data_IF_532901616259
#
_entry.id   IF_532901616259
#
_cell.length_a   1.000
_cell.length_b   1.000
_cell.length_c   1.000
_cell.angle_alpha   90.00
_cell.angle_beta   90.00
_cell.angle_gamma   90.00
#
_symmetry.space_group_name_H-M   'P 1'
#
loop_
_entity.id
_entity.type
_entity.pdbx_description
1 polymer ?
#
# COMPACT_ATOMS: atom_id res chain seq x y z
N UNK A 1 27.37 44.31 27.17
CA UNK A 1 28.16 43.06 26.63
C UNK A 1 27.08 41.59 27.93
N UNK A 2 26.79 40.66 27.26
CA UNK A 2 26.18 39.96 26.21
C UNK A 2 25.21 39.27 26.57
N UNK A 3 24.03 39.09 25.34
CA UNK A 3 22.81 38.02 25.66
C UNK A 3 21.58 37.50 26.33
N UNK A 4 20.62 37.81 26.26
CA UNK A 4 19.98 37.10 26.43
C UNK A 4 19.92 35.83 25.59
N UNK A 5 19.69 34.53 26.42
CA UNK A 5 20.20 33.37 26.07
C UNK A 5 18.15 33.25 25.06
N UNK A 6 17.66 33.44 24.48
CA UNK A 6 16.62 32.72 23.61
C UNK A 6 16.08 31.63 23.19
N UNK A 7 15.92 30.61 24.29
CA UNK A 7 15.48 29.22 23.99
C UNK A 7 14.32 29.08 23.20
N UNK A 8 14.47 29.06 21.69
CA UNK A 8 14.06 28.51 21.13
C UNK A 8 12.82 27.28 21.54
N UNK A 9 11.80 27.33 21.72
CA UNK A 9 10.46 26.67 22.19
C UNK A 9 10.61 25.47 20.99
N UNK A 10 11.23 24.63 20.68
CA UNK A 10 10.69 24.15 19.25
C UNK A 10 10.21 22.77 19.93
N UNK A 11 8.87 23.30 19.41
CA UNK A 11 7.62 22.51 18.49
C UNK A 11 7.68 20.97 19.14
N UNK A 12 6.51 21.32 20.02
CA UNK A 12 5.78 19.31 20.49
C UNK A 12 5.08 18.85 19.19
N UNK A 13 5.51 18.79 17.80
CA UNK A 13 5.47 18.49 16.60
C UNK A 13 5.81 16.95 16.55
N UNK A 14 6.79 16.64 16.80
CA UNK A 14 7.89 15.61 16.62
C UNK A 14 7.76 13.97 17.07
N UNK A 15 6.17 14.19 17.57
CA UNK A 15 6.23 12.81 18.65
C UNK A 15 4.93 12.20 18.26
N UNK A 16 4.30 12.63 17.25
CA UNK A 16 2.54 12.26 16.60
C UNK A 16 2.99 11.19 15.35
N UNK A 17 3.88 11.49 14.38
CA UNK A 17 4.40 11.24 13.65
C UNK A 17 4.78 9.47 12.82
N UNK A 18 5.32 9.07 13.61
CA UNK A 18 5.93 7.39 13.58
C UNK A 18 5.51 6.24 14.17
N UNK A 19 4.31 6.41 14.52
CA UNK A 19 3.66 4.66 14.97
C UNK A 19 2.49 4.25 14.34
N UNK A 20 2.28 4.99 12.76
CA UNK A 20 1.42 4.19 12.04
C UNK A 20 1.35 3.63 11.16
N UNK A 21 2.74 3.85 10.26
CA UNK A 21 2.92 3.69 9.04
C UNK A 21 3.69 2.46 9.27
N UNK A 22 4.02 1.92 9.73
CA UNK A 22 5.10 0.68 9.34
C UNK A 22 3.79 -0.72 9.43
N UNK A 23 2.77 -0.86 10.00
CA UNK A 23 1.70 -1.80 10.31
C UNK A 23 1.29 -1.75 8.76
N UNK A 24 0.79 -0.60 8.31
CA UNK A 24 -0.06 -1.08 7.02
C UNK A 24 1.36 -1.23 5.83
N UNK A 25 2.69 -0.97 5.60
CA UNK A 25 3.51 -1.55 4.48
C UNK A 25 3.45 -2.90 4.55
N UNK A 26 3.19 -3.78 5.70
CA UNK A 26 3.25 -5.61 5.66
C UNK A 26 1.96 -5.74 5.39
N UNK A 27 0.95 -5.38 5.74
CA UNK A 27 -0.63 -5.58 5.14
C UNK A 27 -0.57 -5.37 3.40
N UNK A 28 -0.28 -4.07 3.17
CA UNK A 28 -0.03 -3.97 1.30
C UNK A 28 0.93 -4.92 0.61
N UNK A 29 1.83 -5.16 1.38
CA UNK A 29 2.47 -6.51 0.78
C UNK A 29 1.95 -7.52 0.79
N UNK A 30 1.12 -8.23 2.18
CA UNK A 30 0.36 -9.23 1.60
C UNK A 30 -0.66 -9.28 0.85
N UNK A 31 -1.05 -8.16 0.49
CA UNK A 31 -2.52 -7.80 -0.46
C UNK A 31 -1.77 -7.72 -2.16
N UNK A 32 -0.12 -7.42 -2.05
CA UNK A 32 0.10 -7.90 -3.36
C UNK A 32 0.50 -8.73 -3.76
N UNK A 33 0.99 -9.51 -2.51
CA UNK A 33 1.85 -10.94 -2.76
C UNK A 33 0.53 -11.89 -3.18
N UNK A 34 -0.87 -11.61 -2.48
CA UNK A 34 -1.73 -12.50 -2.44
C UNK A 34 -2.45 -12.10 -4.08
N UNK A 35 -2.76 -10.63 -4.56
CA UNK A 35 -2.51 -10.74 -5.88
C UNK A 35 -1.67 -11.01 -7.06
N UNK A 36 -0.37 -11.05 -6.61
CA UNK A 36 0.51 -11.94 -7.27
C UNK A 36 0.08 -13.73 -7.60
N UNK A 37 -0.67 -13.89 -6.93
CA UNK A 37 -0.71 -15.25 -6.68
C UNK A 37 -2.33 -15.53 -7.30
N UNK A 38 -3.16 -14.85 -6.95
CA UNK A 38 -3.72 -14.78 -7.98
C UNK A 38 -4.06 -14.78 -9.35
N UNK A 39 -3.01 -14.05 -9.79
CA UNK A 39 -2.99 -13.58 -10.99
C UNK A 39 -1.76 -14.07 -12.12
N UNK A 40 -0.72 -14.74 -11.61
CA UNK A 40 0.65 -15.36 -12.02
C UNK A 40 0.10 -16.98 -11.71
N UNK A 41 -1.03 -17.47 -10.63
CA UNK A 41 -0.70 -18.80 -10.66
C UNK A 41 -1.58 -19.54 -11.92
N UNK A 42 -1.29 -20.78 -12.23
CA UNK A 42 -1.43 -21.66 -13.27
C UNK A 42 -2.92 -22.17 -13.63
N UNK A 43 -4.13 -21.88 -14.35
CA UNK A 43 -5.22 -22.60 -14.24
C UNK A 43 -4.98 -23.62 -13.90
N UNK A 44 -4.38 -24.56 -14.13
CA UNK A 44 -4.36 -25.91 -13.56
C UNK A 44 -4.52 -25.93 -12.14
N UNK A 45 -3.84 -25.09 -11.50
CA UNK A 45 -3.67 -25.18 -10.40
C UNK A 45 -4.54 -23.98 -9.46
N UNK A 46 -5.00 -23.22 -9.96
CA UNK A 46 -6.12 -22.22 -9.30
C UNK A 46 -7.09 -21.86 -10.54
N UNK A 47 -8.39 -22.03 -10.04
CA UNK A 47 -9.45 -22.04 -11.07
C UNK A 47 -9.64 -20.37 -11.49
N UNK A 48 -9.08 -19.68 -12.99
CA UNK A 48 -9.32 -18.66 -13.25
C UNK A 48 -10.82 -17.37 -12.61
N UNK A 49 -11.77 -18.44 -13.28
CA UNK A 49 -13.05 -17.78 -12.26
C UNK A 49 -12.56 -17.23 -10.71
N UNK A 50 -12.99 -18.14 -9.99
CA UNK A 50 -12.50 -17.84 -8.32
C UNK A 50 -11.46 -17.27 -8.05
N UNK A 51 -10.32 -16.89 -8.89
CA UNK A 51 -9.12 -16.19 -9.07
C UNK A 51 -9.91 -14.15 -9.04
N UNK A 52 -10.25 -14.26 -10.29
CA UNK A 52 -10.83 -13.21 -10.37
C UNK A 52 -12.10 -12.73 -9.27
N UNK A 53 -13.13 -13.27 -8.85
CA UNK A 53 -13.64 -12.93 -7.82
C UNK A 53 -13.04 -12.60 -6.55
N UNK A 54 -12.34 -13.36 -5.72
CA UNK A 54 -11.50 -13.18 -4.68
C UNK A 54 -10.70 -11.62 -5.30
N UNK A 55 -10.09 -11.46 -6.40
CA UNK A 55 -9.72 -10.05 -6.59
C UNK A 55 -10.83 -8.86 -6.89
N UNK A 56 -12.14 -9.58 -7.00
CA UNK A 56 -12.85 -7.91 -6.91
C UNK A 56 -13.13 -7.93 -5.17
N UNK A 57 -12.93 -9.34 -4.66
CA UNK A 57 -13.82 -9.09 -3.18
C UNK A 57 -12.74 -7.87 -2.52
N UNK A 58 -11.47 -8.39 -2.79
CA UNK A 58 -10.10 -7.25 -2.39
C UNK A 58 -10.35 -6.05 -3.04
N UNK A 59 -10.66 -5.80 -4.28
CA UNK A 59 -11.05 -4.65 -4.83
C UNK A 59 -12.31 -4.10 -4.08
N UNK A 60 -13.14 -4.35 -3.82
CA UNK A 60 -14.72 -4.17 -3.16
C UNK A 60 -14.46 -3.44 -1.86
N UNK A 61 -13.65 -4.30 -1.07
CA UNK A 61 -12.99 -4.18 0.59
C UNK A 61 -12.29 -2.63 0.78
N UNK A 62 -11.29 -2.70 -0.60
CA UNK A 62 -10.28 -1.81 -0.64
C UNK A 62 -10.77 -0.31 -0.79
N UNK A 63 -11.84 -0.10 -1.82
CA UNK A 63 -12.94 0.83 -2.27
C UNK A 63 -13.54 1.26 -0.99
N UNK A 64 -14.05 0.82 0.44
CA UNK A 64 -14.07 1.28 1.15
C UNK A 64 -13.51 2.25 2.31
N UNK A 65 -11.79 2.39 1.92
CA UNK A 65 -11.25 3.23 2.56
C UNK A 65 -12.06 4.75 2.29
N UNK A 66 -11.37 5.44 3.24
CA UNK A 66 -11.40 6.93 3.14
C UNK A 66 -10.88 7.76 1.69
N UNK A 67 -10.58 8.39 1.05
CA UNK A 67 -9.84 8.96 0.07
C UNK A 67 -8.54 8.93 0.88
N UNK A 68 -8.02 10.07 1.49
CA UNK A 68 -6.76 10.29 2.55
C UNK A 68 -6.10 8.57 2.57
N UNK A 69 -6.70 7.51 3.39
CA UNK A 69 -6.39 6.02 3.35
C UNK A 69 -6.30 5.12 2.31
N UNK A 70 -6.89 5.95 0.78
CA UNK A 70 -6.36 5.21 -0.42
C UNK A 70 -5.36 6.04 -1.41
N UNK A 71 -4.78 6.98 -0.87
CA UNK A 71 -3.87 7.81 -0.92
C UNK A 71 -2.81 7.41 -0.74
N UNK A 72 -2.43 6.75 0.78
CA UNK A 72 -1.56 5.99 1.48
C UNK A 72 -1.35 4.92 0.79
N UNK A 73 -2.40 3.47 0.82
CA UNK A 73 -2.72 2.55 0.02
C UNK A 73 -1.77 2.57 -1.37
N UNK A 74 -2.00 3.37 -2.13
CA UNK A 74 -1.35 3.77 -3.67
C UNK A 74 0.11 4.01 -3.35
N UNK A 75 0.53 5.36 -2.64
CA UNK A 75 1.73 5.60 -2.52
C UNK A 75 2.73 4.00 -2.07
N UNK A 76 1.96 3.15 -1.02
CA UNK A 76 2.66 2.04 -0.62
C UNK A 76 2.72 1.20 -1.39
N UNK A 77 1.74 0.81 -2.48
CA UNK A 77 1.88 -0.36 -3.84
C UNK A 77 3.01 0.45 -4.69
N UNK A 78 2.91 1.50 -4.79
CA UNK A 78 4.14 2.28 -5.91
C UNK A 78 5.92 1.76 -4.72
N UNK A 79 5.67 1.67 -4.01
CA UNK A 79 7.03 1.65 -2.98
C UNK A 79 7.63 -0.13 -3.19
N UNK A 80 6.45 -0.91 -2.83
CA UNK A 80 6.31 -2.17 -2.69
C UNK A 80 6.84 -2.77 -4.13
N UNK A 81 6.25 -2.34 -4.44
CA UNK A 81 6.71 -2.50 -6.61
C UNK A 81 8.16 -2.98 -6.88
N UNK A 82 8.85 -2.17 -6.16
CA UNK A 82 10.23 -2.01 -6.42
C UNK A 82 11.15 -3.31 -5.64
N UNK A 83 10.38 -3.85 -4.91
CA UNK A 83 10.61 -5.54 -4.06
C UNK A 83 10.49 -6.38 -5.09
N UNK A 84 9.58 -6.39 -5.77
CA UNK A 84 9.51 -7.55 -6.92
C UNK A 84 10.07 -7.16 -8.44
N UNK A 85 10.31 -8.17 -9.18
CA UNK A 85 10.81 -7.88 -10.38
C UNK A 85 10.31 -8.54 -11.71
N UNK A 86 9.89 -7.77 -12.84
CA UNK A 86 9.88 -7.81 -14.45
C UNK A 86 8.43 -7.79 -14.32
N UNK A 87 7.66 -8.90 -14.80
CA UNK A 87 6.05 -8.28 -14.48
C UNK A 87 5.45 -8.78 -13.16
N UNK A 88 5.61 -9.15 -12.30
CA UNK A 88 5.22 -8.56 -11.45
C UNK A 88 5.67 -7.56 -10.88
N UNK A 89 6.65 -6.87 -10.57
CA UNK A 89 6.53 -5.60 -10.46
C UNK A 89 5.75 -4.27 -11.14
N UNK A 90 5.74 -4.72 -12.65
CA UNK A 90 4.62 -3.80 -13.41
C UNK A 90 2.86 -3.83 -13.06
N UNK A 91 2.99 -5.41 -12.69
CA UNK A 91 1.21 -6.07 -11.95
C UNK A 91 0.98 -5.04 -10.80
N UNK A 92 1.79 -5.24 -9.93
CA UNK A 92 1.71 -4.41 -8.49
C UNK A 92 1.88 -2.98 -8.90
N UNK A 93 2.67 -2.28 -9.59
CA UNK A 93 2.18 -0.80 -10.05
C UNK A 93 1.15 -0.30 -10.71
N UNK A 94 0.16 -1.63 -11.36
CA UNK A 94 -1.09 -1.24 -11.94
C UNK A 94 -2.52 -1.37 -11.16
N UNK A 95 -2.02 -2.32 -9.53
CA UNK A 95 -2.93 -2.65 -9.14
C UNK A 95 -4.28 -1.67 -8.27
N UNK A 96 -3.41 -0.14 -7.76
CA UNK A 96 -4.43 0.87 -8.08
C UNK A 96 -5.21 1.05 -8.62
N UNK A 97 -4.96 0.67 -10.10
CA UNK A 97 -6.11 0.90 -11.28
C UNK A 97 -7.21 -0.26 -11.32
N UNK A 98 -6.56 -1.07 -11.05
CA UNK A 98 -7.44 -2.08 -11.12
C UNK A 98 -8.20 -2.32 -10.08
N UNK A 99 -8.19 -2.44 -9.01
CA UNK A 99 -8.95 -2.27 -7.47
C UNK A 99 -9.92 -0.88 -7.55
N UNK A 100 -9.53 -0.33 -8.57
CA UNK A 100 -10.30 1.19 -8.54
C UNK A 100 -9.98 1.93 -7.62
N UNK A 101 -8.57 2.29 -6.89
CA UNK A 101 -8.32 3.55 -5.98
C UNK A 101 -8.53 4.71 -6.49
N UNK A 102 -7.93 4.94 -7.68
CA UNK A 102 -7.54 5.88 -8.83
C UNK A 102 -8.87 6.94 -9.46
#
# INVERSE_FOLDING_TARGET
MTLLKRFPIRRIDFIVGKESVTQSHHLIKVIADMAIFLEFTDENSLNPDAAVEMMEHIAAELQLLKNDEKIRVIDSFAEIAKAYRGDESDFVKALPDTLGLR
#
